data_IF_953834395516
#
_entry.id   IF_953834395516
#
_cell.length_a   1.000
_cell.length_b   1.000
_cell.length_c   1.000
_cell.angle_alpha   90.00
_cell.angle_beta   90.00
_cell.angle_gamma   90.00
#
_symmetry.space_group_name_H-M   'P 1'
#
loop_
_entity.id
_entity.type
_entity.pdbx_description
1 polymer ?
#
# COMPACT_ATOMS: atom_id res chain seq x y z
N UNK A 1 -36.91 5.68 -21.62
CA UNK A 1 -36.59 4.83 -23.18
C UNK A 1 -35.35 4.71 -23.37
N UNK A 2 -34.91 3.58 -23.18
CA UNK A 2 -33.64 2.88 -23.51
C UNK A 2 -32.75 3.51 -24.47
N UNK A 3 -31.99 3.33 -25.14
CA UNK A 3 -31.02 3.00 -25.92
C UNK A 3 -29.24 2.89 -25.56
N UNK A 4 -29.17 1.55 -24.82
CA UNK A 4 -28.11 0.58 -24.95
C UNK A 4 -27.34 0.46 -26.00
N UNK A 5 -26.74 1.22 -26.23
CA UNK A 5 -25.66 0.49 -27.98
C UNK A 5 -24.60 0.97 -27.81
N UNK A 6 -23.08 0.80 -27.23
CA UNK A 6 -22.28 1.18 -27.28
C UNK A 6 -21.29 0.60 -26.22
N UNK A 7 -20.56 -0.91 -26.43
CA UNK A 7 -19.97 -1.62 -25.77
C UNK A 7 -19.93 -3.21 -26.09
N UNK A 8 -19.44 -3.70 -27.51
CA UNK A 8 -19.80 -4.61 -27.42
C UNK A 8 -18.59 -4.82 -28.96
N UNK A 9 -17.36 -4.60 -28.56
CA UNK A 9 -15.97 -5.24 -29.93
C UNK A 9 -14.80 -4.67 -29.19
N UNK A 10 -14.05 -6.02 -28.49
CA UNK A 10 -12.34 -6.01 -28.52
C UNK A 10 -12.26 -6.95 -27.33
N UNK A 11 -12.48 -7.96 -27.65
CA UNK A 11 -12.24 -9.26 -27.24
C UNK A 11 -12.13 -10.50 -27.77
N UNK A 12 -10.74 -10.98 -28.76
CA UNK A 12 -10.71 -12.21 -29.31
C UNK A 12 -9.62 -11.79 -29.33
N UNK A 13 -8.58 -12.69 -29.92
CA UNK A 13 -6.24 -12.55 -30.10
C UNK A 13 -5.90 -12.25 -29.22
N UNK A 14 -4.83 -12.78 -28.28
CA UNK A 14 -4.20 -13.76 -28.82
C UNK A 14 -3.70 -15.11 -27.68
N UNK A 15 -4.45 -15.67 -27.39
CA UNK A 15 -3.39 -17.33 -26.84
C UNK A 15 -3.14 -17.98 -27.78
N UNK A 16 -1.54 -18.32 -27.71
CA UNK A 16 -0.82 -19.55 -28.29
C UNK A 16 0.84 -19.41 -28.71
N UNK A 17 1.32 -19.49 -27.87
CA UNK A 17 2.70 -20.14 -27.95
C UNK A 17 3.75 -20.03 -27.10
N UNK A 18 3.61 -21.65 -26.49
CA UNK A 18 4.63 -22.51 -26.26
C UNK A 18 6.01 -22.37 -25.87
N UNK A 19 6.46 -22.96 -24.95
CA UNK A 19 7.89 -23.44 -24.99
C UNK A 19 9.00 -23.26 -24.96
N UNK A 20 9.70 -23.34 -23.71
CA UNK A 20 11.00 -23.74 -23.94
C UNK A 20 11.51 -23.91 -22.35
N UNK A 21 11.64 -24.89 -21.85
CA UNK A 21 12.65 -25.03 -20.77
C UNK A 21 14.21 -24.99 -21.28
N UNK A 22 15.10 -24.16 -20.31
CA UNK A 22 16.40 -25.65 -20.71
C UNK A 22 17.07 -25.59 -19.15
N UNK A 23 16.60 -27.16 -18.56
CA UNK A 23 17.38 -27.49 -16.98
C UNK A 23 19.22 -27.73 -17.84
N UNK A 24 20.41 -26.90 -16.64
CA UNK A 24 21.17 -27.41 -16.61
C UNK A 24 22.43 -26.99 -15.49
N UNK A 25 22.98 -27.50 -14.57
CA UNK A 25 24.08 -27.94 -14.00
C UNK A 25 24.96 -27.76 -14.29
N UNK A 26 26.18 -27.22 -14.00
CA UNK A 26 27.68 -27.45 -13.51
C UNK A 26 28.03 -26.42 -13.23
N UNK A 27 28.84 -26.36 -12.01
CA UNK A 27 29.88 -26.00 -11.16
C UNK A 27 31.05 -26.40 -11.69
N UNK A 28 32.52 -25.66 -11.56
CA UNK A 28 33.26 -26.41 -11.11
C UNK A 28 34.54 -25.37 -11.69
N UNK A 29 35.16 -24.75 -10.73
CA UNK A 29 36.56 -23.91 -10.08
C UNK A 29 37.52 -24.13 -11.17
N UNK A 30 38.10 -22.29 -11.44
CA UNK A 30 39.72 -22.51 -11.72
C UNK A 30 40.19 -21.37 -11.05
N UNK A 31 40.45 -21.61 -9.36
CA UNK A 31 42.22 -20.41 -9.44
C UNK A 31 43.12 -20.67 -10.08
N UNK A 32 43.51 -19.76 -10.10
CA UNK A 32 44.84 -19.64 -10.77
C UNK A 32 46.15 -18.70 -9.76
N UNK A 33 46.71 -19.00 -9.23
CA UNK A 33 47.49 -17.91 -8.51
C UNK A 33 48.94 -17.37 -9.22
N UNK A 34 49.15 -16.18 -9.31
CA UNK A 34 50.45 -15.69 -9.18
C UNK A 34 50.67 -14.91 -8.79
N UNK A 35 51.70 -15.20 -8.01
CA UNK A 35 52.53 -14.26 -7.31
C UNK A 35 53.56 -13.46 -8.28
N UNK A 36 53.84 -12.25 -7.88
CA UNK A 36 55.42 -11.95 -8.26
C UNK A 36 56.01 -10.35 -7.59
N UNK A 37 56.52 -10.51 -6.64
CA UNK A 37 57.19 -9.46 -5.97
C UNK A 37 58.50 -9.61 -6.75
N UNK A 38 58.71 -8.23 -6.71
CA UNK A 38 60.47 -7.80 -6.28
C UNK A 38 60.61 -6.03 -6.03
N UNK A 39 61.07 -5.89 -4.60
CA UNK A 39 61.89 -5.22 -4.13
C UNK A 39 62.48 -3.77 -4.91
N UNK A 40 62.33 -2.95 -3.67
CA UNK A 40 63.37 -2.01 -3.12
C UNK A 40 64.46 -1.48 -3.96
N UNK A 41 64.35 -0.05 -4.05
CA UNK A 41 65.60 0.38 -4.04
C UNK A 41 65.47 1.94 -3.87
N UNK A 42 66.68 2.86 -3.16
CA UNK A 42 67.12 3.27 -2.23
C UNK A 42 66.73 5.00 -3.25
N UNK A 43 66.53 5.99 -2.98
CA UNK A 43 67.71 7.68 -3.18
C UNK A 43 66.90 8.80 -2.66
N UNK A 44 67.01 9.05 -1.59
CA UNK A 44 67.28 10.54 -1.36
C UNK A 44 68.03 11.70 -1.95
N UNK A 45 67.88 12.72 -2.19
CA UNK A 45 68.79 13.79 -1.55
C UNK A 45 67.87 14.82 -0.82
N UNK A 46 68.12 15.95 -0.04
CA UNK A 46 68.63 16.89 0.62
C UNK A 46 67.52 18.17 -0.02
N UNK A 47 66.32 18.34 0.36
CA UNK A 47 66.39 20.05 0.38
C UNK A 47 65.03 20.53 0.85
N UNK A 48 65.33 21.01 1.99
CA UNK A 48 64.66 22.72 2.58
C UNK A 48 63.29 22.74 2.78
N UNK A 49 62.92 22.45 4.34
CA UNK A 49 61.98 23.40 4.93
C UNK A 49 60.69 23.27 4.69
N UNK A 50 59.53 22.95 5.36
CA UNK A 50 58.32 23.44 5.67
C UNK A 50 57.68 22.66 6.36
N UNK A 51 57.31 23.04 7.80
CA UNK A 51 55.97 21.79 8.47
C UNK A 51 55.15 22.81 7.94
N UNK A 52 54.17 21.06 7.24
CA UNK A 52 52.53 21.45 6.98
C UNK A 52 52.16 19.90 7.67
N UNK A 53 51.86 20.13 8.89
CA UNK A 53 50.79 19.29 9.94
C UNK A 53 49.53 18.99 9.50
N UNK A 54 50.18 17.96 8.45
CA UNK A 54 48.82 16.80 8.40
C UNK A 54 47.54 16.40 9.14
N UNK A 55 46.70 16.94 10.19
CA UNK A 55 46.12 16.73 11.24
C UNK A 55 45.27 15.24 10.21
N UNK A 56 45.49 13.94 10.60
CA UNK A 56 45.01 13.37 10.15
C UNK A 56 43.69 12.67 11.34
N UNK A 57 42.84 13.15 10.50
CA UNK A 57 41.67 12.85 11.60
C UNK A 57 40.90 11.67 11.54
N UNK A 58 40.60 10.55 11.78
CA UNK A 58 40.79 9.01 11.88
C UNK A 58 39.41 9.11 12.32
N UNK A 59 38.15 9.16 11.38
CA UNK A 59 36.77 8.91 11.68
C UNK A 59 36.49 7.36 11.90
N UNK A 60 36.09 7.02 12.96
CA UNK A 60 35.95 5.41 13.63
C UNK A 60 34.54 5.58 13.09
N UNK A 61 34.37 5.19 11.67
CA UNK A 61 32.78 4.66 11.28
C UNK A 61 32.26 3.39 12.11
N UNK A 62 31.80 3.27 12.98
CA UNK A 62 31.16 2.70 13.69
C UNK A 62 29.84 2.20 12.65
N UNK A 63 29.75 0.88 12.11
CA UNK A 63 28.83 0.60 10.92
C UNK A 63 27.90 -0.07 12.05
N UNK A 64 26.46 0.61 12.36
CA UNK A 64 25.04 -0.16 12.93
C UNK A 64 24.75 -1.18 12.20
N UNK A 65 25.44 -2.39 12.84
CA UNK A 65 24.96 -3.82 12.38
C UNK A 65 23.25 -3.92 12.38
N UNK A 66 22.56 -3.14 11.71
CA UNK A 66 21.11 -3.39 11.30
C UNK A 66 20.65 -4.51 11.46
N UNK A 67 20.63 -4.86 12.53
CA UNK A 67 19.05 -6.42 12.46
C UNK A 67 17.91 -5.22 11.71
N UNK A 68 17.61 -6.40 11.09
CA UNK A 68 17.01 -6.19 9.81
C UNK A 68 15.26 -6.28 10.60
N UNK A 69 15.16 -5.48 11.25
CA UNK A 69 13.51 -5.80 11.88
C UNK A 69 12.52 -5.05 10.20
N UNK A 70 11.84 -6.03 9.82
CA UNK A 70 11.18 -5.27 8.86
C UNK A 70 9.97 -4.42 9.67
N UNK A 71 10.66 -2.96 9.42
CA UNK A 71 9.76 -2.01 9.81
C UNK A 71 9.02 -1.50 8.61
N UNK A 72 7.74 -2.18 9.16
CA UNK A 72 6.74 -1.86 8.12
C UNK A 72 6.42 -0.01 7.98
N UNK A 73 6.81 0.37 7.13
CA UNK A 73 6.94 1.49 6.37
C UNK A 73 5.63 2.35 7.21
N UNK A 74 5.56 3.37 7.95
CA UNK A 74 4.46 4.47 8.26
C UNK A 74 3.95 4.38 7.41
N UNK A 75 2.71 4.16 8.31
CA UNK A 75 1.30 4.96 8.00
C UNK A 75 1.24 6.32 7.75
N UNK A 76 0.86 6.94 6.41
CA UNK A 76 1.39 8.94 6.04
C UNK A 76 -0.34 9.11 4.97
N UNK A 77 -1.13 7.67 4.83
CA UNK A 77 -1.82 8.34 3.87
C UNK A 77 -3.26 8.52 5.16
N UNK A 78 -4.12 9.31 4.42
CA UNK A 78 -5.39 9.57 4.90
C UNK A 78 -6.47 9.09 3.81
N UNK A 79 -7.45 8.69 4.63
CA UNK A 79 -8.74 8.77 3.58
C UNK A 79 -9.92 9.14 4.28
N UNK A 80 -11.18 9.84 3.38
CA UNK A 80 -12.33 9.96 3.79
C UNK A 80 -13.51 9.18 3.47
N UNK A 81 -14.42 9.11 4.46
CA UNK A 81 -15.20 7.45 4.43
C UNK A 81 -16.84 8.62 4.60
N UNK A 82 -17.50 9.06 3.50
CA UNK A 82 -18.78 9.36 3.86
C UNK A 82 -19.50 8.42 4.39
N UNK A 83 -20.75 8.74 4.87
CA UNK A 83 -22.05 7.72 5.46
C UNK A 83 -22.69 7.86 5.36
N UNK A 84 -23.77 7.83 4.74
CA UNK A 84 -25.18 7.96 4.56
C UNK A 84 -26.17 7.14 4.68
N UNK A 85 -26.60 7.02 5.49
CA UNK A 85 -28.08 6.57 6.13
C UNK A 85 -29.71 7.29 5.50
N UNK A 86 -30.88 6.10 5.28
CA UNK A 86 -31.55 6.63 4.56
C UNK A 86 -32.18 5.44 4.84
N UNK A 87 -33.33 5.36 5.37
CA UNK A 87 -34.40 4.28 6.05
C UNK A 87 -33.58 3.34 6.16
N UNK A 88 -33.69 1.93 5.44
CA UNK A 88 -33.20 0.42 5.42
C UNK A 88 -31.67 0.55 4.88
N UNK A 89 -31.36 1.50 3.91
CA UNK A 89 -30.02 1.68 3.05
C UNK A 89 -29.02 2.42 3.48
N UNK A 90 -27.75 1.75 3.75
CA UNK A 90 -26.62 2.50 4.04
C UNK A 90 -25.76 2.38 3.25
N UNK A 91 -24.94 3.89 2.64
CA UNK A 91 -24.03 3.63 1.94
C UNK A 91 -22.51 3.85 2.28
N UNK A 92 -21.65 3.56 2.12
CA UNK A 92 -20.27 3.98 2.74
C UNK A 92 -18.99 4.00 1.47
N UNK A 93 -18.83 5.77 0.98
CA UNK A 93 -18.08 5.67 0.06
C UNK A 93 -16.53 6.06 0.80
N UNK A 94 -15.97 5.24 0.44
CA UNK A 94 -14.37 5.80 0.66
C UNK A 94 -13.65 6.48 -0.22
N UNK A 95 -12.64 7.24 -0.04
CA UNK A 95 -12.07 8.46 -0.93
C UNK A 95 -10.74 8.00 -0.57
N UNK A 96 -9.77 7.82 -1.27
CA UNK A 96 -8.52 6.91 -0.32
C UNK A 96 -7.20 7.69 -2.08
N UNK A 97 -5.94 8.07 -1.50
CA UNK A 97 -5.17 8.50 -2.49
C UNK A 97 -4.14 6.95 -2.69
N UNK A 98 -3.28 6.61 -3.95
CA UNK A 98 -3.16 5.67 -4.06
C UNK A 98 -2.14 5.28 -3.45
N UNK A 99 -1.54 6.38 -2.18
CA UNK A 99 -0.08 6.24 -1.84
C UNK A 99 -0.71 4.94 -0.27
N UNK A 100 -1.94 4.95 -0.12
CA UNK A 100 -2.61 4.15 0.51
C UNK A 100 -2.52 2.42 0.30
N UNK A 101 -2.22 1.88 -0.53
CA UNK A 101 -2.14 0.67 -1.05
C UNK A 101 -1.34 0.42 -0.19
N UNK A 102 -1.13 -0.92 -0.09
CA UNK A 102 -0.35 -1.89 0.88
C UNK A 102 0.62 -2.79 -0.38
N UNK A 103 1.85 -2.11 -0.38
CA UNK A 103 2.86 -2.22 -1.63
C UNK A 103 3.40 -3.89 -1.27
N UNK A 104 2.74 -5.29 -1.46
CA UNK A 104 3.48 -6.41 -1.50
C UNK A 104 4.35 -6.57 -3.19
N UNK A 105 5.76 -6.36 -2.44
CA UNK A 105 6.97 -6.80 -3.57
C UNK A 105 7.18 -5.76 -4.83
N UNK A 106 7.02 -4.50 -4.42
CA UNK A 106 7.26 -4.17 -5.84
C UNK A 106 8.51 -3.02 -5.47
N UNK A 107 9.92 -3.30 -6.05
CA UNK A 107 10.80 -2.56 -5.95
C UNK A 107 11.03 -0.94 -6.78
N UNK A 108 10.22 -0.90 -7.05
CA UNK A 108 8.84 0.52 -7.58
C UNK A 108 8.07 0.31 -8.06
N UNK A 109 7.16 0.89 -7.14
CA UNK A 109 5.60 0.42 -7.69
C UNK A 109 5.10 2.13 -8.09
N UNK A 110 4.62 1.76 -9.32
CA UNK A 110 4.05 2.55 -10.19
C UNK A 110 2.83 2.86 -9.41
N UNK A 111 1.85 4.32 -9.81
CA UNK A 111 0.75 4.60 -9.24
C UNK A 111 -0.03 3.79 -10.20
N UNK A 112 -0.47 3.47 -11.31
CA UNK A 112 -0.81 2.48 -11.89
C UNK A 112 -1.81 1.11 -11.29
N UNK A 113 -0.17 0.65 -10.61
CA UNK A 113 -0.48 -0.77 -9.75
C UNK A 113 -0.80 -0.73 -8.40
N UNK A 114 -0.70 0.51 -7.97
CA UNK A 114 -0.90 0.59 -6.35
C UNK A 114 -2.62 0.87 -6.77
N UNK A 115 -3.35 1.52 -7.39
CA UNK A 115 -4.71 2.01 -7.97
C UNK A 115 -5.05 0.48 -8.04
N UNK A 116 -4.81 -0.54 -9.01
CA UNK A 116 -5.05 -1.67 -9.63
C UNK A 116 -4.98 -2.87 -8.19
N UNK A 117 -4.28 -2.52 -7.03
CA UNK A 117 -4.50 -3.04 -6.07
C UNK A 117 -5.47 -2.64 -5.20
N UNK A 118 -5.41 -2.05 -4.88
CA UNK A 118 -6.24 -1.13 -3.71
C UNK A 118 -7.63 -1.43 -4.50
N UNK A 119 -8.32 -1.56 -5.54
CA UNK A 119 -9.23 -1.61 -6.16
C UNK A 119 -9.35 -3.18 -5.95
N UNK A 120 -8.72 -3.75 -6.37
CA UNK A 120 -8.41 -5.44 -6.01
C UNK A 120 -8.97 -5.91 -4.94
N UNK A 121 -8.08 -5.66 -3.77
CA UNK A 121 -8.69 -5.34 -2.15
C UNK A 121 -10.02 -5.12 -1.59
N UNK A 122 -10.07 -3.88 -2.33
CA UNK A 122 -11.53 -3.07 -1.42
C UNK A 122 -12.84 -4.16 -2.33
N UNK A 123 -12.51 -4.55 -3.86
CA UNK A 123 -13.93 -5.08 -4.42
C UNK A 123 -14.01 -6.19 -3.92
N UNK A 124 -13.19 -6.78 -4.07
CA UNK A 124 -13.24 -8.58 -3.79
C UNK A 124 -13.55 -9.25 -1.78
N UNK A 125 -12.56 -7.79 -1.16
CA UNK A 125 -12.65 -8.45 0.24
C UNK A 125 -14.07 -8.14 1.01
N UNK A 126 -14.49 -9.65 1.21
CA UNK A 126 -15.96 -9.70 1.91
C UNK A 126 -15.81 -9.29 3.59
N UNK A 127 -16.52 -8.83 4.56
CA UNK A 127 -16.27 -8.35 5.91
C UNK A 127 -15.84 -7.08 6.00
N UNK A 128 -15.37 -6.33 5.13
CA UNK A 128 -14.53 -5.18 4.91
C UNK A 128 -15.60 -4.20 6.47
N UNK A 129 -16.20 -4.40 6.18
CA UNK A 129 -17.77 -3.79 7.05
C UNK A 129 -18.30 -4.63 8.00
N UNK A 130 -18.46 -4.80 9.29
CA UNK A 130 -19.29 -5.52 10.60
C UNK A 130 -19.84 -4.35 10.99
N UNK A 131 -21.32 -5.52 11.05
CA UNK A 131 -22.61 -4.65 11.90
C UNK A 131 -22.98 -5.67 12.88
N UNK A 132 -23.60 -4.71 13.97
CA UNK A 132 -24.70 -4.83 15.02
C UNK A 132 -25.15 -6.49 14.35
N UNK A 133 -25.21 -7.51 14.80
CA UNK A 133 -26.07 -8.67 14.30
C UNK A 133 -27.36 -8.42 14.28
N UNK A 134 -28.14 -7.80 15.51
CA UNK A 134 -29.61 -6.84 14.97
C UNK A 134 -29.93 -6.19 14.03
N UNK A 135 -29.39 -5.51 13.39
CA UNK A 135 -29.34 -4.39 12.94
C UNK A 135 -29.62 -5.46 11.06
N UNK A 136 -29.14 -6.49 11.16
CA UNK A 136 -29.17 -7.55 10.26
C UNK A 136 -28.93 -6.73 8.47
N UNK A 137 -27.53 -6.23 8.70
CA UNK A 137 -27.02 -5.63 7.47
C UNK A 137 -26.56 -6.70 6.30
N UNK A 138 -26.84 -6.41 5.06
CA UNK A 138 -25.99 -7.31 3.79
C UNK A 138 -25.93 -6.60 2.98
N UNK A 139 -24.49 -6.99 2.19
CA UNK A 139 -24.25 -6.15 1.18
C UNK A 139 -24.95 -6.43 -0.23
N UNK A 140 -25.31 -5.26 -0.70
CA UNK A 140 -26.17 -5.24 -2.40
C UNK A 140 -25.44 -5.07 -3.22
N UNK A 141 -24.67 -3.90 -3.11
CA UNK A 141 -23.60 -3.85 -4.57
C UNK A 141 -22.33 -3.04 -3.93
N UNK A 142 -21.05 -3.27 -4.27
CA UNK A 142 -19.96 -3.02 -4.52
C UNK A 142 -19.53 -1.84 -5.61
N UNK A 143 -19.12 -1.16 -5.70
CA UNK A 143 -18.23 -0.33 -6.87
C UNK A 143 -16.81 0.35 -6.50
N UNK A 144 -16.26 -0.01 -7.46
CA UNK A 144 -14.95 0.74 -7.33
C UNK A 144 -14.27 1.32 -8.06
N UNK A 145 -14.01 1.99 -8.44
CA UNK A 145 -13.26 3.53 -9.74
C UNK A 145 -12.10 4.11 -9.45
N UNK A 146 -11.23 4.23 -10.24
CA UNK A 146 -10.27 5.42 -9.97
C UNK A 146 -10.83 6.59 -9.95
N UNK A 147 -9.91 7.53 -8.78
CA UNK A 147 -10.34 9.39 -8.97
C UNK A 147 -9.83 10.08 -9.74
N UNK A 148 -9.89 11.24 -9.95
CA UNK A 148 -9.36 12.19 -10.80
C UNK A 148 -8.08 12.50 -10.23
N UNK A 149 -7.75 12.51 -8.72
CA UNK A 149 -6.55 13.09 -8.38
C UNK A 149 -6.33 11.25 -8.29
N UNK A 150 -4.82 10.78 -8.37
CA UNK A 150 -4.17 9.51 -8.07
C UNK A 150 -4.31 8.36 -6.84
N UNK A 151 -5.59 8.01 -7.42
CA UNK A 151 -5.92 7.42 -5.76
C UNK A 151 -7.64 6.33 -6.46
N UNK A 152 -8.77 6.14 -5.74
CA UNK A 152 -9.82 5.32 -5.24
C UNK A 152 -11.17 5.95 -5.13
N UNK A 153 -11.61 5.23 -5.54
CA UNK A 153 -13.28 6.18 -4.69
C UNK A 153 -13.82 4.58 -4.64
N UNK A 154 -14.11 4.37 -3.62
CA UNK A 154 -14.90 3.04 -3.51
C UNK A 154 -16.58 2.95 -2.82
N UNK A 155 -17.49 2.29 -3.17
CA UNK A 155 -18.56 2.44 -2.69
C UNK A 155 -19.47 0.96 -2.33
N UNK A 156 -19.85 1.16 -0.68
CA UNK A 156 -20.64 -0.14 -0.76
C UNK A 156 -21.90 0.42 -0.44
N UNK A 157 -23.02 -0.46 -0.71
CA UNK A 157 -24.29 -0.57 -0.29
C UNK A 157 -25.11 -1.64 0.64
N UNK A 158 -25.32 -1.19 1.31
CA UNK A 158 -26.04 -2.22 1.98
C UNK A 158 -27.26 -1.90 2.44
N UNK A 159 -28.27 -2.92 2.86
CA UNK A 159 -29.81 -2.68 3.02
C UNK A 159 -29.50 -3.68 4.32
N UNK A 160 -30.08 -2.90 5.50
CA UNK A 160 -30.24 -3.21 7.01
C UNK A 160 -31.56 -3.69 7.18
N UNK A 161 -32.14 -4.49 7.62
CA UNK A 161 -33.31 -4.90 7.95
C UNK A 161 -34.20 -4.42 9.33
N UNK A 162 -33.09 -4.12 10.31
CA UNK A 162 -33.50 -3.01 11.16
C UNK A 162 -32.29 -2.22 11.93
N UNK A 163 -32.85 -0.94 10.87
CA UNK A 163 -31.57 0.13 10.54
C UNK A 163 -31.27 0.69 12.25
N UNK A 164 -32.32 0.79 13.21
CA UNK A 164 -32.77 1.25 14.59
C UNK A 164 -31.53 0.49 15.32
N UNK A 165 -31.12 -0.60 14.78
CA UNK A 165 -29.82 -1.45 15.62
C UNK A 165 -28.67 -0.87 14.81
N UNK A 166 -28.48 0.01 14.24
CA UNK A 166 -27.21 0.52 14.14
C UNK A 166 -26.80 1.02 14.36
N UNK A 167 -26.29 0.91 15.95
CA UNK A 167 -25.62 1.79 16.60
C UNK A 167 -24.32 1.87 16.19
N UNK A 168 -23.05 0.98 15.85
CA UNK A 168 -21.85 0.64 15.70
C UNK A 168 -21.81 0.07 14.20
N UNK A 169 -20.63 0.61 13.41
CA UNK A 169 -19.61 -0.03 12.35
C UNK A 169 -18.37 -0.69 12.63
N UNK A 170 -18.13 -1.94 12.85
CA UNK A 170 -16.69 -1.90 12.66
C UNK A 170 -16.11 -2.17 11.11
N UNK A 171 -14.99 -1.70 10.87
CA UNK A 171 -14.24 -1.39 9.85
C UNK A 171 -12.90 -2.31 9.75
N UNK A 172 -12.31 -2.98 8.75
CA UNK A 172 -10.90 -3.90 8.32
C UNK A 172 -10.23 -2.62 7.16
N UNK A 173 -10.76 -1.32 7.13
CA UNK A 173 -9.86 -1.09 6.04
C UNK A 173 -8.44 -0.73 6.78
N UNK A 174 -8.00 -0.51 8.13
CA UNK A 174 -6.93 0.07 8.05
C UNK A 174 -5.37 -1.31 7.65
N UNK A 175 -5.87 -2.84 7.63
CA UNK A 175 -5.63 -3.82 7.48
C UNK A 175 -5.99 -4.01 6.33
N UNK A 176 -6.24 -3.76 4.95
CA UNK A 176 -5.92 -3.42 3.68
C UNK A 176 -5.30 -2.57 2.86
N UNK A 177 -5.22 -1.32 3.86
CA UNK A 177 -4.72 -0.02 3.52
C UNK A 177 -3.78 0.40 3.94
N UNK A 178 -2.67 1.30 3.98
CA UNK A 178 -1.51 2.02 4.70
C UNK A 178 -2.06 3.37 4.74
N UNK A 179 -3.35 3.22 6.00
CA UNK A 179 -3.85 4.55 6.57
C UNK A 179 -3.18 4.99 7.71
N UNK A 180 -2.97 6.39 8.13
CA UNK A 180 -2.93 6.75 9.42
C UNK A 180 -4.04 6.88 9.87
N UNK A 181 -5.11 7.32 9.10
CA UNK A 181 -6.76 8.01 10.10
C UNK A 181 -7.72 7.56 8.84
N UNK A 182 -8.91 7.89 9.24
CA UNK A 182 -10.13 8.00 7.98
C UNK A 182 -10.95 9.02 8.41
N UNK A 183 -11.04 10.17 8.07
CA UNK A 183 -11.66 10.87 8.24
C UNK A 183 -13.63 10.55 8.16
N UNK A 184 -14.69 10.59 8.94
CA UNK A 184 -15.58 10.33 8.73
C UNK A 184 -16.68 10.99 8.65
N UNK A 185 -17.75 11.56 7.66
CA UNK A 185 -18.54 12.42 7.15
C UNK A 185 -19.85 11.50 7.33
N UNK A 186 -20.65 12.51 8.41
CA UNK A 186 -22.07 11.89 7.82
C UNK A 186 -22.87 13.29 8.28
N UNK A 187 -23.28 13.16 6.93
CA UNK A 187 -24.35 14.53 6.92
C UNK A 187 -25.95 14.50 7.73
N UNK A 188 -25.91 15.59 8.27
CA UNK A 188 -25.68 17.22 7.90
C UNK A 188 -24.58 17.67 8.72
N UNK A 189 -24.06 17.52 9.95
CA UNK A 189 -22.65 18.11 10.36
C UNK A 189 -22.22 17.33 11.30
N UNK A 190 -22.11 15.72 11.31
CA UNK A 190 -21.09 14.99 11.90
C UNK A 190 -20.20 14.63 11.06
N UNK A 191 -19.02 14.81 11.88
CA UNK A 191 -17.35 14.52 11.18
C UNK A 191 -16.72 14.08 12.28
N UNK A 192 -16.29 13.08 12.51
CA UNK A 192 -15.57 12.34 13.44
C UNK A 192 -14.15 11.83 12.53
N UNK A 193 -12.57 11.27 12.84
CA UNK A 193 -12.05 10.40 12.64
C UNK A 193 -11.91 8.95 13.36
N UNK A 194 -11.29 7.97 12.74
CA UNK A 194 -11.39 6.82 12.39
C UNK A 194 -9.85 6.79 12.96
N UNK A 195 -9.12 5.97 14.02
CA UNK A 195 -8.20 5.54 14.07
C UNK A 195 -7.58 3.96 13.90
N UNK A 196 -6.24 3.37 13.51
CA UNK A 196 -5.94 1.96 13.32
C UNK A 196 -6.67 1.53 14.59
N UNK A 197 -6.50 1.95 16.24
CA UNK A 197 -6.78 1.45 17.03
C UNK A 197 -8.17 1.21 17.99
N UNK A 198 -8.76 1.98 17.09
CA UNK A 198 -9.83 1.78 17.35
C UNK A 198 -10.97 2.14 16.28
N UNK A 199 -11.06 1.04 15.09
CA UNK A 199 -11.49 1.10 13.71
C UNK A 199 -12.98 0.94 13.64
N UNK A 200 -13.97 1.65 14.75
CA UNK A 200 -15.13 1.48 15.27
C UNK A 200 -15.65 2.80 14.91
N UNK A 201 -16.82 3.04 13.61
CA UNK A 201 -17.64 3.94 13.72
C UNK A 201 -18.82 3.77 14.98
N UNK A 202 -19.37 4.60 15.71
CA UNK A 202 -20.27 4.65 16.64
C UNK A 202 -21.44 5.90 16.19
N UNK A 203 -22.79 5.35 16.10
CA UNK A 203 -23.51 6.60 15.98
C UNK A 203 -24.22 7.16 17.20
N UNK A 204 -23.69 8.33 17.47
CA UNK A 204 -24.44 9.24 18.29
C UNK A 204 -25.55 8.71 18.91
N UNK A 205 -26.65 8.20 19.54
CA UNK A 205 -27.91 8.07 19.76
C UNK A 205 -28.28 9.51 20.29
N UNK A 206 -28.82 10.71 19.92
CA UNK A 206 -29.23 12.05 20.53
C UNK A 206 -31.02 10.97 21.06
#
# INVERSE_FOLDING_TARGET
MINLKFFATQFIRTLARTRSLPLRRKQTDRIKPTQGLPQLTTGFPKQVMKHILFAVAVVLSLSPMAHGDSDSSPATAWATLHVTLKWNFLELTLEAPASAALLMDSKTPSVANQISQLRGALKYTYGIFSFPSKADCYRKHVDVMPSEEPGIVASWQFFCKNPQHLDSIGTQLFSLMNLHSIEVVMPPNSQWTLRPDDPVLRFQSN
#
